data_IF_961059606400
#
_entry.id   IF_961059606400
#
_cell.length_a   1.000
_cell.length_b   1.000
_cell.length_c   1.000
_cell.angle_alpha   90.00
_cell.angle_beta   90.00
_cell.angle_gamma   90.00
#
_symmetry.space_group_name_H-M   'P 1'
#
loop_
_entity.id
_entity.type
_entity.pdbx_description
1 polymer ?
#
# COMPACT_ATOMS: atom_id res chain seq x y z
N UNK A 1 24.65 -25.41 7.46
CA UNK A 1 26.03 -24.58 7.49
C UNK A 1 26.33 -24.79 5.91
N UNK A 2 26.00 -25.26 4.97
CA UNK A 2 25.79 -24.82 3.65
C UNK A 2 25.59 -23.71 3.16
N UNK A 3 23.98 -23.31 3.95
CA UNK A 3 23.23 -21.63 3.29
C UNK A 3 24.20 -20.88 4.12
N UNK A 4 24.48 -21.42 5.28
CA UNK A 4 25.40 -20.31 6.27
C UNK A 4 26.45 -19.75 5.61
N UNK A 5 27.54 -20.87 4.84
CA UNK A 5 28.62 -20.58 4.42
C UNK A 5 28.52 -19.79 3.02
N UNK A 6 27.53 -20.15 2.42
CA UNK A 6 26.90 -19.76 0.80
C UNK A 6 26.61 -17.94 0.61
N UNK A 7 25.75 -17.92 2.16
CA UNK A 7 25.18 -16.36 2.02
C UNK A 7 26.36 -15.38 2.15
N UNK A 8 27.28 -16.33 3.20
CA UNK A 8 28.50 -15.28 3.96
C UNK A 8 29.60 -14.94 2.63
N UNK A 9 29.20 -16.23 1.95
CA UNK A 9 30.85 -15.38 0.81
C UNK A 9 29.96 -14.50 -0.16
N UNK A 10 28.17 -14.81 -0.53
CA UNK A 10 27.52 -13.85 -1.25
C UNK A 10 27.82 -12.03 -0.77
N UNK A 11 27.78 -12.03 0.68
CA UNK A 11 27.63 -11.12 1.59
C UNK A 11 29.16 -10.22 1.62
N UNK A 12 29.76 -11.55 1.73
CA UNK A 12 31.27 -10.75 2.14
C UNK A 12 32.20 -10.47 0.63
N UNK A 13 31.81 -10.86 -0.47
CA UNK A 13 31.87 -10.64 -1.88
C UNK A 13 31.18 -9.49 -2.28
N UNK A 14 29.91 -9.13 -2.40
CA UNK A 14 29.43 -7.92 -2.18
C UNK A 14 29.37 -6.72 -1.56
N UNK A 15 29.92 -6.84 -0.40
CA UNK A 15 30.35 -5.98 0.19
C UNK A 15 31.80 -5.23 0.26
N UNK A 16 32.35 -6.54 -0.43
CA UNK A 16 33.97 -6.03 -0.54
C UNK A 16 33.90 -5.26 -2.38
N UNK A 17 32.95 -5.74 -3.29
CA UNK A 17 33.09 -5.26 -4.37
C UNK A 17 32.25 -3.65 -4.06
N UNK A 18 31.46 -3.47 -3.52
CA UNK A 18 31.17 -1.70 -2.84
C UNK A 18 32.12 -1.49 -2.04
N UNK A 19 32.72 -1.85 -0.82
CA UNK A 19 33.86 -1.31 -0.13
C UNK A 19 35.12 -0.83 -1.13
N UNK A 20 35.69 -1.81 -2.41
CA UNK A 20 36.74 -1.46 -2.75
C UNK A 20 36.79 -0.44 -4.27
N UNK A 21 34.78 -0.01 -4.27
CA UNK A 21 34.36 0.99 -5.07
C UNK A 21 34.63 2.35 -4.42
N UNK A 22 34.36 2.66 -3.02
CA UNK A 22 34.16 3.59 -2.26
C UNK A 22 35.36 4.76 -2.63
N UNK A 23 36.65 4.67 -2.50
CA UNK A 23 37.61 5.85 -3.29
C UNK A 23 37.14 5.97 -4.41
N UNK A 24 37.14 5.32 -5.59
CA UNK A 24 36.46 5.78 -7.12
C UNK A 24 35.07 6.77 -6.87
N UNK A 25 33.68 6.69 -6.12
CA UNK A 25 33.43 7.65 -5.26
C UNK A 25 33.35 8.70 -5.04
N UNK A 26 34.34 8.54 -3.88
CA UNK A 26 34.65 9.67 -3.06
C UNK A 26 35.60 10.45 -4.22
N UNK A 27 36.67 9.93 -5.48
CA UNK A 27 37.40 10.86 -6.33
C UNK A 27 36.60 11.94 -7.18
N UNK A 28 35.66 10.72 -7.22
CA UNK A 28 34.38 11.90 -8.59
C UNK A 28 33.58 12.82 -7.77
N UNK A 29 33.09 12.93 -6.63
CA UNK A 29 32.70 13.57 -5.93
C UNK A 29 33.66 15.17 -5.93
N UNK A 30 34.71 14.53 -5.60
CA UNK A 30 35.83 15.42 -5.90
C UNK A 30 36.16 16.52 -7.09
N UNK A 31 36.37 15.26 -8.02
CA UNK A 31 36.15 15.69 -9.05
C UNK A 31 35.02 16.61 -9.78
N UNK A 32 34.16 16.67 -9.48
CA UNK A 32 33.02 17.20 -9.60
C UNK A 32 32.60 18.93 -9.28
N UNK A 33 33.01 18.63 -7.43
CA UNK A 33 33.48 19.61 -7.37
C UNK A 33 34.34 20.97 -7.59
N UNK A 34 35.53 20.21 -7.68
CA UNK A 34 36.91 20.99 -8.71
C UNK A 34 36.52 21.24 -9.68
N UNK A 35 35.51 21.00 -10.89
CA UNK A 35 35.06 21.07 -12.04
C UNK A 35 33.91 22.05 -11.94
N UNK A 36 32.78 22.75 -10.68
CA UNK A 36 32.41 23.45 -10.93
C UNK A 36 30.76 22.71 -10.82
N UNK A 37 30.83 21.57 -10.75
CA UNK A 37 29.54 21.16 -11.45
C UNK A 37 28.64 20.97 -10.12
N UNK A 38 29.34 20.63 -8.98
CA UNK A 38 28.26 20.67 -7.76
C UNK A 38 28.36 21.61 -6.93
N UNK A 39 28.26 22.41 -5.64
CA UNK A 39 28.46 23.20 -4.80
C UNK A 39 29.00 22.54 -3.58
N UNK A 40 30.11 23.29 -2.42
CA UNK A 40 30.72 22.33 -1.39
C UNK A 40 29.70 21.38 -0.25
N UNK A 41 27.89 22.47 -0.46
CA UNK A 41 26.95 21.65 0.69
C UNK A 41 26.50 20.58 0.05
N UNK A 42 26.36 20.32 -1.53
CA UNK A 42 26.30 19.25 -1.94
C UNK A 42 27.19 17.77 -2.17
N UNK A 43 28.30 18.40 -2.18
CA UNK A 43 29.69 17.54 -2.01
C UNK A 43 29.62 17.12 -0.76
N UNK A 44 29.42 17.44 0.24
CA UNK A 44 29.27 17.33 1.67
C UNK A 44 28.23 16.42 1.98
N UNK A 45 27.39 16.52 0.61
CA UNK A 45 25.78 15.49 1.27
C UNK A 45 26.38 14.21 0.24
N UNK A 46 27.09 14.18 -0.16
CA UNK A 46 27.37 12.87 -1.17
C UNK A 46 28.15 12.00 -0.95
N UNK A 47 29.13 12.71 0.30
CA UNK A 47 30.49 12.34 0.93
C UNK A 47 29.80 11.53 2.27
N UNK A 48 28.68 12.19 3.13
CA UNK A 48 28.00 11.39 4.09
C UNK A 48 27.15 10.26 3.49
N UNK A 49 26.47 10.62 2.40
CA UNK A 49 26.15 9.13 1.87
C UNK A 49 27.27 8.05 1.47
N UNK A 50 28.19 8.50 0.97
CA UNK A 50 29.35 7.56 0.59
C UNK A 50 29.60 6.83 1.98
N UNK A 51 29.69 7.70 2.59
CA UNK A 51 30.61 7.30 4.31
C UNK A 51 29.41 5.82 4.98
N UNK A 52 28.24 6.53 4.57
CA UNK A 52 26.90 5.77 5.33
C UNK A 52 26.82 4.53 4.82
N UNK A 53 27.09 4.74 3.46
CA UNK A 53 26.98 3.27 2.54
C UNK A 53 28.21 2.57 2.59
N UNK A 54 29.27 2.94 3.16
CA UNK A 54 30.57 2.13 3.77
C UNK A 54 30.80 1.40 5.01
N UNK A 55 29.23 2.88 6.10
CA UNK A 55 29.75 2.27 7.71
C UNK A 55 28.49 0.71 7.05
N UNK A 56 27.61 1.01 6.48
CA UNK A 56 26.53 -0.01 6.37
C UNK A 56 27.01 -1.35 5.70
N UNK A 57 27.95 -1.53 4.81
CA UNK A 57 28.57 -2.74 4.56
C UNK A 57 29.78 -3.35 4.98
N UNK A 58 30.76 -1.95 5.28
CA UNK A 58 31.35 -2.24 6.49
C UNK A 58 30.71 -3.30 8.02
N UNK A 59 29.54 -2.60 8.79
CA UNK A 59 28.81 -3.71 9.65
C UNK A 59 28.20 -4.83 8.96
N UNK A 60 27.97 -4.59 7.71
CA UNK A 60 27.50 -5.86 7.08
C UNK A 60 28.53 -7.01 6.86
N UNK A 61 29.82 -7.08 6.82
CA UNK A 61 30.71 -7.41 6.69
C UNK A 61 31.01 -8.30 7.99
N UNK A 62 31.15 -7.26 8.31
CA UNK A 62 31.45 -7.61 10.47
C UNK A 62 30.25 -8.69 10.80
N UNK A 63 29.00 -8.46 10.72
CA UNK A 63 27.94 -9.05 11.21
C UNK A 63 27.77 -10.47 10.52
N UNK A 64 27.73 -10.52 9.27
CA UNK A 64 27.86 -11.73 8.73
C UNK A 64 29.74 -12.78 9.27
N UNK A 65 30.64 -12.51 9.71
CA UNK A 65 31.35 -12.84 9.90
C UNK A 65 31.36 -13.93 11.36
N UNK A 66 30.36 -12.90 12.35
CA UNK A 66 29.96 -13.37 13.53
C UNK A 66 29.10 -14.51 13.50
N UNK A 67 28.05 -14.21 12.35
CA UNK A 67 27.15 -15.47 12.16
C UNK A 67 27.47 -16.91 12.36
N UNK A 68 28.95 -16.62 11.11
CA UNK A 68 29.95 -17.84 11.12
C UNK A 68 30.56 -18.85 12.28
N UNK A 69 30.92 -17.68 13.19
CA UNK A 69 31.59 -17.91 14.80
C UNK A 69 30.76 -18.53 15.31
N UNK A 70 28.71 -18.12 15.40
CA UNK A 70 28.14 -18.76 16.46
C UNK A 70 27.72 -20.07 16.31
N UNK A 71 27.53 -20.22 14.35
CA UNK A 71 27.29 -21.97 14.05
C UNK A 71 28.62 -22.46 14.23
N UNK A 72 29.32 -22.26 14.47
CA UNK A 72 30.88 -23.41 14.76
C UNK A 72 30.75 -23.40 16.33
N UNK A 73 30.34 -22.28 17.26
CA UNK A 73 30.46 -22.75 18.58
C UNK A 73 28.94 -23.22 18.72
N UNK A 74 28.09 -23.36 18.27
CA UNK A 74 26.97 -24.03 18.16
C UNK A 74 27.06 -25.52 18.12
N UNK A 75 28.17 -26.22 17.02
CA UNK A 75 28.51 -27.26 17.07
C UNK A 75 29.34 -28.11 18.12
N UNK A 76 30.15 -26.73 18.49
CA UNK A 76 31.01 -27.59 19.51
C UNK A 76 30.30 -27.87 20.93
N UNK A 77 29.36 -27.17 20.97
CA UNK A 77 28.50 -27.45 22.26
C UNK A 77 27.49 -28.58 21.98
N UNK A 78 26.90 -28.55 20.98
CA UNK A 78 26.37 -30.08 20.67
C UNK A 78 27.25 -30.85 20.64
N UNK A 79 28.53 -31.12 20.60
CA UNK A 79 29.07 -32.56 20.91
C UNK A 79 29.50 -32.67 22.83
N UNK A 80 29.44 -30.87 23.21
CA UNK A 80 29.78 -31.26 24.57
C UNK A 80 28.65 -31.96 25.35
N UNK A 81 27.29 -30.85 24.51
CA UNK A 81 25.78 -31.47 25.49
C UNK A 81 25.39 -33.18 25.11
N UNK A 82 26.03 -33.65 23.89
CA UNK A 82 26.04 -35.23 23.55
C UNK A 82 26.92 -36.34 24.39
N UNK A 83 28.14 -35.58 24.91
CA UNK A 83 28.92 -36.18 25.37
C UNK A 83 28.42 -36.22 26.94
N UNK A 84 28.38 -35.45 27.69
CA UNK A 84 28.07 -34.97 28.81
C UNK A 84 26.67 -35.28 29.40
N UNK A 85 25.76 -35.39 28.12
CA UNK A 85 24.29 -35.83 28.59
C UNK A 85 24.62 -37.37 29.07
N UNK A 86 25.36 -37.87 27.51
CA UNK A 86 25.40 -39.43 27.78
C UNK A 86 26.04 -39.78 29.40
N UNK A 87 27.31 -39.17 29.69
CA UNK A 87 28.19 -39.54 30.86
C UNK A 87 26.86 -39.19 32.30
N UNK A 88 26.18 -38.41 32.36
CA UNK A 88 25.50 -38.24 33.01
C UNK A 88 24.59 -38.99 33.02
N UNK A 89 23.67 -39.24 32.40
CA UNK A 89 22.56 -40.31 32.22
C UNK A 89 23.68 -41.54 32.35
N UNK A 90 24.35 -42.63 32.13
CA UNK A 90 24.87 -43.55 32.61
C UNK A 90 25.46 -43.60 34.15
N UNK A 91 25.94 -42.38 34.17
CA UNK A 91 26.96 -42.62 35.76
C UNK A 91 25.99 -41.62 36.68
N UNK A 92 24.91 -41.17 36.34
CA UNK A 92 24.38 -40.52 37.44
C UNK A 92 22.98 -41.03 37.65
N UNK A 93 22.14 -41.34 37.17
CA UNK A 93 21.15 -41.38 36.59
C UNK A 93 20.88 -43.15 36.37
N UNK A 94 21.98 -43.94 36.12
CA UNK A 94 22.11 -45.11 36.68
C UNK A 94 21.21 -45.89 35.10
N UNK A 95 20.58 -44.94 33.79
CA UNK A 95 20.56 -45.64 32.78
C UNK A 95 21.12 -46.19 31.80
N UNK A 96 20.23 -47.32 31.09
CA UNK A 96 21.25 -48.21 30.05
C UNK A 96 21.73 -47.17 28.90
N UNK A 97 22.90 -47.46 28.77
CA UNK A 97 23.70 -46.98 27.79
C UNK A 97 22.64 -46.34 26.61
N UNK A 98 21.83 -47.46 25.94
CA UNK A 98 21.30 -47.53 24.75
C UNK A 98 20.33 -46.52 24.62
N UNK A 99 19.32 -46.30 26.47
CA UNK A 99 18.65 -45.36 26.74
C UNK A 99 18.84 -43.62 27.03
N UNK A 100 20.17 -43.36 27.72
CA UNK A 100 21.03 -42.59 27.68
C UNK A 100 21.46 -42.06 26.33
N UNK A 101 22.01 -42.96 25.69
CA UNK A 101 22.46 -42.15 24.25
C UNK A 101 20.80 -41.77 23.70
N UNK A 102 19.59 -42.29 23.57
CA UNK A 102 18.42 -42.03 22.82
C UNK A 102 17.99 -40.52 23.47
N UNK A 103 17.68 -40.31 24.73
CA UNK A 103 17.23 -39.12 25.53
C UNK A 103 18.25 -38.24 25.33
N UNK A 104 19.32 -38.41 25.86
CA UNK A 104 20.48 -37.20 25.57
C UNK A 104 20.72 -36.30 24.32
N UNK A 105 20.79 -37.74 23.52
CA UNK A 105 20.95 -37.51 22.14
C UNK A 105 19.71 -36.16 21.65
N UNK A 106 18.34 -37.21 21.72
CA UNK A 106 17.26 -36.01 20.97
C UNK A 106 17.39 -34.61 21.77
N UNK A 107 17.31 -34.73 22.83
CA UNK A 107 17.59 -33.21 23.67
C UNK A 107 18.22 -32.15 23.23
N UNK A 108 19.61 -33.34 22.90
CA UNK A 108 20.75 -31.99 22.28
C UNK A 108 20.58 -31.79 20.94
N UNK A 109 19.76 -32.22 20.27
CA UNK A 109 19.36 -32.02 18.60
C UNK A 109 17.68 -31.31 18.79
N UNK A 110 17.23 -31.53 20.03
CA UNK A 110 16.29 -30.58 19.90
C UNK A 110 17.03 -28.92 20.07
N UNK A 111 17.28 -28.78 21.48
CA UNK A 111 18.20 -27.83 21.66
C UNK A 111 18.90 -26.59 20.50
N UNK A 112 19.55 -27.90 19.52
CA UNK A 112 20.26 -26.99 18.58
C UNK A 112 19.84 -26.82 17.34
N UNK A 113 18.21 -27.42 17.26
CA UNK A 113 17.20 -26.88 16.64
C UNK A 113 16.76 -25.08 16.64
N UNK A 114 15.83 -25.33 17.96
CA UNK A 114 15.83 -24.41 18.66
C UNK A 114 16.74 -22.76 18.53
N UNK A 115 17.70 -23.10 18.64
CA UNK A 115 19.10 -22.17 18.46
C UNK A 115 19.23 -21.87 16.80
N UNK A 116 19.31 -22.73 16.36
CA UNK A 116 19.37 -22.30 14.20
C UNK A 116 18.27 -22.08 14.00
N UNK A 117 17.22 -22.26 14.13
CA UNK A 117 15.98 -21.71 13.37
C UNK A 117 15.93 -20.32 13.02
N UNK A 118 15.69 -19.73 14.16
CA UNK A 118 15.63 -18.18 14.69
C UNK A 118 16.83 -17.38 13.50
N UNK A 119 17.97 -17.95 14.03
CA UNK A 119 19.67 -17.80 12.80
C UNK A 119 19.48 -17.56 11.26
N UNK A 120 19.04 -19.05 10.71
CA UNK A 120 18.61 -19.18 9.59
C UNK A 120 17.81 -18.20 8.81
N UNK A 121 16.14 -17.81 9.78
CA UNK A 121 15.44 -17.12 9.10
C UNK A 121 16.47 -15.61 9.23
N UNK A 122 16.97 -14.78 9.96
CA UNK A 122 17.53 -13.66 10.55
C UNK A 122 18.45 -13.90 9.29
N UNK A 123 19.40 -14.40 8.74
CA UNK A 123 20.00 -14.87 7.74
C UNK A 123 19.48 -15.02 6.64
N UNK A 124 18.21 -14.91 6.44
CA UNK A 124 17.60 -14.98 5.17
C UNK A 124 16.77 -14.19 4.99
N UNK A 125 16.60 -13.29 5.59
CA UNK A 125 15.69 -11.56 5.64
C UNK A 125 16.98 -10.86 5.55
N UNK A 126 17.92 -10.63 6.39
CA UNK A 126 19.24 -9.98 6.05
C UNK A 126 19.57 -10.08 4.49
N UNK A 127 20.37 -11.40 3.93
CA UNK A 127 20.42 -11.82 2.57
C UNK A 127 19.54 -11.13 1.59
N UNK A 128 17.81 -10.91 2.11
CA UNK A 128 16.85 -10.44 0.70
C UNK A 128 16.70 -9.05 1.09
N UNK A 129 17.07 -8.56 1.87
CA UNK A 129 17.26 -7.05 2.22
C UNK A 129 18.84 -6.47 1.56
N UNK A 130 19.76 -7.01 1.35
CA UNK A 130 20.64 -7.12 0.73
C UNK A 130 20.69 -7.17 -0.65
N UNK A 131 19.96 -7.89 -1.42
CA UNK A 131 19.36 -8.46 -2.97
C UNK A 131 18.07 -6.93 -3.38
N UNK A 132 17.83 -6.35 -2.58
CA UNK A 132 16.88 -5.40 -2.94
C UNK A 132 17.28 -4.33 -2.63
N UNK A 133 18.43 -3.70 -2.46
CA UNK A 133 19.24 -2.78 -2.78
C UNK A 133 20.34 -2.99 -4.01
N UNK A 134 20.27 -3.80 -4.71
CA UNK A 134 21.22 -4.03 -5.56
C UNK A 134 20.41 -3.46 -7.09
N UNK A 135 19.24 -3.09 -7.20
CA UNK A 135 18.61 -2.36 -8.38
C UNK A 135 18.98 -1.06 -8.74
N UNK A 136 20.05 -1.01 -9.55
CA UNK A 136 20.61 0.17 -9.83
C UNK A 136 19.71 1.26 -10.34
N UNK A 137 19.24 2.07 -9.85
CA UNK A 137 17.97 2.90 -9.51
C UNK A 137 18.41 4.31 -8.46
N UNK A 138 19.06 5.05 -9.07
CA UNK A 138 19.85 6.43 -8.39
C UNK A 138 18.89 6.57 -6.44
N UNK A 139 20.08 6.09 -5.63
CA UNK A 139 20.06 6.54 -4.50
C UNK A 139 20.05 7.69 -3.92
N UNK A 140 20.13 9.05 -4.68
CA UNK A 140 20.46 10.04 -4.88
C UNK A 140 19.65 11.25 -5.08
N UNK A 141 18.54 10.18 -5.67
CA UNK A 141 17.26 11.52 -5.82
C UNK A 141 15.87 10.87 -5.67
N UNK A 142 15.76 10.01 -4.51
CA UNK A 142 14.59 9.64 -3.56
C UNK A 142 15.03 10.46 -2.86
N UNK A 143 13.97 11.99 -3.47
CA UNK A 143 13.19 12.05 -2.42
C UNK A 143 11.82 10.92 -3.04
N UNK A 144 11.35 10.25 -1.69
CA UNK A 144 10.07 9.58 -1.89
C UNK A 144 8.86 10.41 -2.08
N UNK A 145 8.69 10.56 -3.70
CA UNK A 145 8.07 11.70 -4.10
C UNK A 145 6.32 11.08 -3.40
N UNK A 146 5.82 11.10 -2.87
CA UNK A 146 4.64 11.17 -2.22
C UNK A 146 3.26 11.83 -3.68
N UNK A 147 3.16 11.01 -4.10
CA UNK A 147 1.66 11.67 -4.90
C UNK A 147 0.12 11.93 -4.63
N UNK A 148 0.26 11.18 -3.36
CA UNK A 148 -0.93 11.67 -2.83
C UNK A 148 -1.05 13.25 -1.42
N UNK A 149 0.37 13.14 -1.59
CA UNK A 149 0.80 14.34 -0.84
C UNK A 149 1.00 15.96 -2.29
N UNK A 150 1.65 15.61 -3.02
CA UNK A 150 1.57 16.20 -4.17
C UNK A 150 0.00 16.89 -4.74
N UNK A 151 -0.51 15.86 -4.78
CA UNK A 151 -2.04 16.06 -5.21
C UNK A 151 -2.63 16.73 -4.19
N UNK A 152 -2.58 16.46 -3.35
CA UNK A 152 -3.18 17.44 -1.68
C UNK A 152 -2.87 18.81 -1.82
N UNK A 153 -1.47 18.96 -2.12
CA UNK A 153 -1.28 20.65 -2.19
C UNK A 153 -1.77 21.29 -3.48
N UNK A 154 -1.63 20.23 -4.67
CA UNK A 154 -1.99 20.73 -5.68
C UNK A 154 -3.37 21.23 -5.46
N UNK A 155 -4.79 20.27 -4.92
CA UNK A 155 -5.94 20.62 -4.74
C UNK A 155 -5.91 21.99 -3.56
N UNK A 156 -4.93 21.86 -2.69
CA UNK A 156 -5.39 23.22 -1.56
C UNK A 156 -4.86 24.41 -1.88
N UNK A 157 -3.79 24.63 -2.91
CA UNK A 157 -3.59 25.55 -3.96
C UNK A 157 -4.54 26.48 -4.83
N UNK A 158 -5.55 25.55 -4.98
CA UNK A 158 -6.69 25.97 -5.67
C UNK A 158 -7.96 26.29 -5.18
N UNK A 159 -8.21 25.26 -4.21
CA UNK A 159 -9.51 25.60 -3.13
C UNK A 159 -9.25 26.11 -2.16
N UNK A 160 -8.26 26.17 -1.87
CA UNK A 160 -7.36 26.92 0.09
C UNK A 160 -7.87 25.07 0.81
N UNK A 161 -7.70 25.63 1.72
CA UNK A 161 -8.08 24.56 3.32
C UNK A 161 -6.28 24.15 3.87
N UNK A 162 -6.42 23.11 4.36
CA UNK A 162 -5.54 22.56 4.83
C UNK A 162 -5.05 21.02 4.90
N UNK A 163 -3.74 20.30 4.96
CA UNK A 163 -3.08 19.07 4.69
C UNK A 163 -3.58 18.83 6.12
N UNK A 164 -4.03 17.51 6.21
CA UNK A 164 -2.89 16.35 7.31
C UNK A 164 -2.25 14.97 6.68
N UNK A 165 -0.75 14.91 7.01
CA UNK A 165 0.21 13.84 6.73
C UNK A 165 -0.53 13.32 7.88
N UNK A 166 -1.12 12.45 7.43
CA UNK A 166 -1.62 11.20 8.40
C UNK A 166 -0.22 9.80 8.03
N UNK A 167 0.08 9.34 9.35
CA UNK A 167 0.71 8.10 9.20
C UNK A 167 0.34 7.43 10.11
N UNK A 168 -0.35 6.16 10.25
CA UNK A 168 -0.42 5.09 10.97
C UNK A 168 0.93 3.93 11.14
N UNK A 169 1.60 3.98 12.03
CA UNK A 169 3.11 2.86 11.61
C UNK A 169 2.46 1.74 13.01
N UNK A 170 2.96 0.48 12.86
CA UNK A 170 2.90 -0.49 13.68
C UNK A 170 4.36 -1.52 13.06
N UNK A 171 4.86 -1.75 14.29
CA UNK A 171 5.99 -2.59 14.16
C UNK A 171 5.97 -4.16 15.50
N UNK A 172 5.57 -5.08 14.53
CA UNK A 172 4.80 -6.65 15.50
C UNK A 172 6.46 -6.91 16.69
N UNK A 173 7.53 -6.66 15.63
CA UNK A 173 9.07 -6.93 16.83
C UNK A 173 9.35 -6.25 18.15
N UNK A 174 8.38 -4.99 18.01
CA UNK A 174 8.44 -4.35 19.51
C UNK A 174 6.93 -4.74 20.65
N UNK A 175 6.15 -5.61 20.26
CA UNK A 175 5.61 -6.60 20.88
C UNK A 175 6.42 -8.03 21.50
N UNK A 176 6.78 -7.94 20.81
CA UNK A 176 7.60 -9.89 20.65
C UNK A 176 8.94 -9.74 21.77
N UNK A 177 9.05 -8.34 22.14
CA UNK A 177 10.38 -8.40 23.21
C UNK A 177 9.91 -8.78 24.66
N UNK A 178 10.05 -10.03 24.88
CA UNK A 178 9.95 -10.96 26.23
C UNK A 178 11.00 -10.02 26.96
N UNK A 179 12.32 -9.25 26.24
CA UNK A 179 13.55 -8.77 26.96
C UNK A 179 13.17 -7.28 27.67
N UNK A 180 12.37 -6.74 26.88
CA UNK A 180 11.85 -5.76 27.23
C UNK A 180 10.92 -5.04 28.27
N UNK A 181 11.41 -4.00 29.55
CA UNK A 181 10.64 -3.19 30.32
C UNK A 181 9.63 -3.01 29.18
N UNK A 182 8.15 -2.71 30.22
CA UNK A 182 7.16 -1.50 29.49
C UNK A 182 7.62 -0.02 29.26
N UNK A 183 8.34 0.50 30.50
CA UNK A 183 8.47 1.63 30.05
C UNK A 183 9.70 1.94 28.59
N UNK A 184 10.64 0.96 28.70
CA UNK A 184 11.90 0.84 27.32
C UNK A 184 10.92 0.51 26.10
N UNK A 185 9.73 -0.41 26.18
CA UNK A 185 9.01 -0.82 24.83
C UNK A 185 8.24 0.69 24.62
N UNK A 186 7.69 1.31 25.94
CA UNK A 186 7.04 2.78 25.24
C UNK A 186 8.24 3.76 24.57
N UNK A 187 9.04 4.07 25.35
CA UNK A 187 10.35 5.00 24.70
C UNK A 187 10.95 4.37 23.15
N UNK A 188 11.17 2.90 22.68
CA UNK A 188 11.18 2.79 21.95
C UNK A 188 10.25 3.17 20.81
N UNK A 189 8.62 2.96 20.98
CA UNK A 189 7.68 3.14 20.35
C UNK A 189 7.67 4.99 19.92
N UNK A 190 8.05 5.74 21.07
CA UNK A 190 8.06 6.96 20.80
C UNK A 190 9.38 7.37 19.69
N UNK A 191 10.73 6.43 19.80
CA UNK A 191 11.64 6.79 19.25
C UNK A 191 11.36 6.49 17.60
N UNK A 192 10.19 5.64 17.29
CA UNK A 192 9.87 5.34 16.04
C UNK A 192 9.20 6.50 15.40
N UNK A 193 8.10 6.66 16.59
CA UNK A 193 7.23 7.84 16.12
C UNK A 193 7.69 9.31 15.57
N UNK A 194 8.83 9.79 16.57
CA UNK A 194 8.99 10.96 16.39
C UNK A 194 10.53 10.40 14.74
N UNK A 195 11.00 9.80 14.76
CA UNK A 195 11.92 9.35 13.55
C UNK A 195 11.16 9.22 12.33
N UNK A 196 9.77 8.88 12.24
CA UNK A 196 8.75 8.68 11.00
C UNK A 196 8.21 10.70 11.04
N UNK A 197 8.01 11.14 12.24
CA UNK A 197 7.67 12.57 12.23
C UNK A 197 8.33 13.20 11.57
N UNK A 198 9.75 13.34 11.68
CA UNK A 198 10.57 13.72 11.05
C UNK A 198 11.41 13.95 9.52
N UNK A 199 10.96 12.49 9.49
CA UNK A 199 11.01 11.95 7.74
C UNK A 199 9.89 12.25 6.87
N UNK A 200 9.00 12.15 7.67
CA UNK A 200 7.58 13.24 6.81
C UNK A 200 7.76 14.50 6.80
N UNK A 201 7.86 15.43 8.12
CA UNK A 201 8.42 17.07 7.82
C UNK A 201 9.82 17.43 6.79
N UNK A 202 10.82 16.08 6.39
CA UNK A 202 11.54 16.43 5.54
C UNK A 202 10.61 16.46 3.97
N UNK A 203 9.92 15.41 3.79
CA UNK A 203 9.01 15.15 2.86
C UNK A 203 8.17 16.54 2.66
N UNK A 204 7.59 16.93 3.46
CA UNK A 204 6.88 18.43 3.44
C UNK A 204 7.69 19.51 4.07
N UNK A 205 8.53 19.66 3.99
CA UNK A 205 9.44 21.07 4.02
C UNK A 205 9.28 21.77 3.08
N UNK A 206 9.63 21.71 1.70
CA UNK A 206 9.27 23.01 1.10
C UNK A 206 7.76 23.49 0.48
N UNK A 207 7.04 22.11 0.79
CA UNK A 207 5.42 22.81 1.12
C UNK A 207 5.28 23.77 2.16
N UNK A 208 5.60 23.27 3.34
CA UNK A 208 5.65 24.19 4.55
C UNK A 208 6.03 25.70 4.11
N UNK A 209 7.21 25.71 3.63
CA UNK A 209 8.41 26.76 3.41
C UNK A 209 7.55 27.57 2.10
N UNK A 210 6.56 26.73 1.51
CA UNK A 210 5.48 27.69 0.85
C UNK A 210 4.34 28.17 1.19
N UNK A 211 4.48 27.66 2.06
CA UNK A 211 3.06 28.59 3.01
C UNK A 211 1.69 27.33 2.84
N UNK A 212 1.86 26.10 2.49
CA UNK A 212 1.21 25.45 2.91
C UNK A 212 0.90 24.61 4.05
N UNK A 213 -0.29 24.86 4.39
CA UNK A 213 -0.70 24.63 6.16
C UNK A 213 -0.92 22.97 6.57
N UNK A 214 0.50 22.20 6.62
CA UNK A 214 0.44 20.90 6.62
C UNK A 214 0.28 20.24 8.01
N UNK A 215 -0.44 20.07 8.50
CA UNK A 215 -0.44 19.09 9.60
C UNK A 215 0.44 17.39 9.62
N UNK A 216 1.48 17.78 10.60
CA UNK A 216 1.99 16.11 10.54
C UNK A 216 1.40 15.24 11.77
N UNK A 217 1.04 14.15 11.68
CA UNK A 217 0.54 13.09 12.53
C UNK A 217 1.01 11.69 12.13
N UNK A 218 1.44 11.35 12.99
CA UNK A 218 2.50 9.84 13.06
C UNK A 218 1.52 9.16 14.41
N UNK A 219 0.63 7.78 14.45
CA UNK A 219 0.39 7.09 15.38
C UNK A 219 0.44 5.50 15.54
N UNK A 220 1.26 5.67 16.51
CA UNK A 220 1.42 4.16 16.76
C UNK A 220 0.20 3.06 16.98
N UNK A 221 -0.45 2.42 15.61
CA UNK A 221 -1.42 1.51 15.34
C UNK A 221 -1.68 0.70 14.64
N UNK A 222 -2.25 -1.19 15.69
CA UNK A 222 -1.62 -2.24 14.67
C UNK A 222 -2.63 -2.22 13.48
N UNK A 223 -3.88 -1.72 13.25
CA UNK A 223 -4.56 -1.72 12.11
C UNK A 223 -4.98 -0.71 11.68
N UNK A 224 -3.94 0.02 10.64
CA UNK A 224 -4.17 1.40 9.81
C UNK A 224 -5.21 1.60 8.96
N UNK A 225 -6.05 0.55 8.58
CA UNK A 225 -7.45 1.39 8.33
C UNK A 225 -8.23 1.97 9.38
N UNK A 226 -7.87 1.38 10.32
CA UNK A 226 -9.15 1.61 11.79
C UNK A 226 -8.58 2.68 12.23
N UNK A 227 -7.00 3.61 12.39
CA UNK A 227 -6.59 4.61 12.44
C UNK A 227 -7.00 5.81 11.90
N UNK A 228 -6.85 5.67 10.43
CA UNK A 228 -7.25 6.07 9.67
C UNK A 228 -8.70 6.68 9.42
N UNK A 229 -9.42 5.44 9.36
CA UNK A 229 -11.32 5.96 9.53
C UNK A 229 -11.44 6.78 10.66
N UNK A 230 -11.06 6.10 12.17
CA UNK A 230 -10.80 6.80 13.05
C UNK A 230 -10.61 8.48 13.11
N UNK A 231 -9.21 8.71 12.37
CA UNK A 231 -9.10 10.50 12.04
C UNK A 231 -10.23 11.05 11.25
N UNK A 232 -10.41 10.39 10.06
CA UNK A 232 -11.62 10.98 9.15
C UNK A 232 -12.62 11.58 10.08
N UNK A 233 -12.96 10.50 11.28
CA UNK A 233 -14.61 10.68 11.64
C UNK A 233 -14.15 11.48 13.01
N UNK A 234 -12.99 11.17 13.93
CA UNK A 234 -12.54 12.15 14.80
C UNK A 234 -12.66 13.75 14.68
N UNK A 235 -12.02 14.21 13.44
CA UNK A 235 -11.65 15.59 12.88
C UNK A 235 -12.80 15.74 11.33
N UNK A 236 -13.28 14.86 11.09
CA UNK A 236 -14.72 15.38 10.00
C UNK A 236 -13.79 15.96 8.58
N UNK A 237 -12.92 14.73 8.24
CA UNK A 237 -11.88 15.22 7.27
C UNK A 237 -13.12 15.39 6.22
N UNK A 238 -12.93 15.90 4.41
CA UNK A 238 -13.63 16.39 3.52
C UNK A 238 -13.42 15.11 2.40
N UNK A 239 -12.17 14.74 2.16
CA UNK A 239 -11.62 14.23 1.07
C UNK A 239 -10.25 13.49 1.86
N UNK A 240 -9.86 12.13 1.56
CA UNK A 240 -8.79 10.96 1.58
C UNK A 240 -7.95 10.81 0.79
N UNK A 241 -6.72 11.12 0.58
CA UNK A 241 -6.05 10.81 -0.54
C UNK A 241 -5.04 9.97 0.01
N UNK A 242 -4.65 8.53 -1.33
CA UNK A 242 -3.78 7.69 -0.52
C UNK A 242 -3.54 7.14 -1.75
N UNK A 243 -2.20 7.21 -2.39
CA UNK A 243 -1.08 6.61 -3.57
C UNK A 243 -1.29 5.07 -3.51
N UNK A 244 -1.71 4.81 -4.70
CA UNK A 244 -1.60 3.47 -5.38
C UNK A 244 -0.55 3.27 -6.27
N UNK A 245 0.23 2.14 -6.01
CA UNK A 245 0.96 1.34 -6.61
C UNK A 245 1.02 0.59 -7.89
N UNK A 246 1.55 1.03 -9.09
CA UNK A 246 1.54 0.11 -10.39
C UNK A 246 2.60 -0.58 -10.52
N UNK A 247 2.29 -1.59 -11.29
CA UNK A 247 3.39 -2.64 -11.61
C UNK A 247 3.53 -2.13 -13.57
N UNK A 248 4.74 -1.88 -14.04
CA UNK A 248 4.82 -1.74 -15.23
C UNK A 248 4.47 -3.00 -16.36
N UNK A 249 4.24 -4.66 -15.64
CA UNK A 249 3.65 -5.27 -16.69
C UNK A 249 2.68 -5.69 -16.77
N UNK A 250 1.60 -5.28 -15.90
CA UNK A 250 0.24 -5.91 -16.22
C UNK A 250 -0.45 -4.76 -16.53
N UNK A 251 -0.31 -3.88 -16.49
CA UNK A 251 -1.24 -2.08 -16.66
C UNK A 251 -2.55 -2.08 -15.41
N UNK A 252 -2.74 -3.11 -14.73
CA UNK A 252 -3.74 -3.03 -13.52
C UNK A 252 -2.96 -2.22 -12.51
N UNK A 253 -3.97 -2.14 -11.18
CA UNK A 253 -3.80 -1.58 -9.95
C UNK A 253 -3.25 -2.79 -9.43
N UNK A 254 -2.39 -2.38 -8.34
CA UNK A 254 -2.45 -3.23 -6.91
C UNK A 254 -2.82 -2.60 -6.13
N UNK A 255 -4.12 -2.81 -5.65
CA UNK A 255 -4.63 -2.52 -4.59
C UNK A 255 -4.75 -3.27 -3.12
N UNK A 256 -3.46 -2.63 -2.19
CA UNK A 256 -3.13 -3.47 -1.12
C UNK A 256 -4.77 -3.77 -0.23
N UNK A 257 -4.59 -4.76 0.79
CA UNK A 257 -5.60 -5.37 2.00
C UNK A 257 -6.31 -4.01 2.44
N UNK A 258 -5.25 -3.06 2.54
CA UNK A 258 -5.38 -1.52 3.29
C UNK A 258 -6.27 -0.58 2.45
N UNK A 259 -5.92 -0.53 0.91
CA UNK A 259 -6.83 0.11 0.14
C UNK A 259 -8.04 -0.63 -0.06
N UNK A 260 -8.44 -1.60 0.04
CA UNK A 260 -9.89 -2.27 0.15
C UNK A 260 -10.40 -1.80 1.66
N UNK A 261 -9.72 -1.87 2.48
CA UNK A 261 -10.67 -1.81 3.37
C UNK A 261 -10.87 -0.25 3.65
N UNK A 262 -10.17 0.27 3.40
CA UNK A 262 -10.75 1.96 3.29
C UNK A 262 -11.36 2.24 2.18
N UNK A 263 -11.76 1.59 0.72
CA UNK A 263 -12.61 1.80 0.02
C UNK A 263 -14.03 1.28 0.47
N UNK A 264 -14.16 0.15 1.55
CA UNK A 264 -15.24 -0.45 2.12
C UNK A 264 -15.47 0.34 3.08
N UNK A 265 -14.85 0.74 4.21
CA UNK A 265 -15.18 1.00 4.96
C UNK A 265 -15.09 2.98 5.58
N UNK A 266 -14.45 3.70 5.09
CA UNK A 266 -13.92 5.00 4.88
C UNK A 266 -15.74 5.68 4.33
N UNK A 267 -15.78 6.25 5.33
CA UNK A 267 -17.53 7.78 5.20
C UNK A 267 -17.13 8.43 4.46
N UNK A 268 -15.67 8.86 4.63
CA UNK A 268 -15.43 9.94 3.58
C UNK A 268 -15.01 9.87 1.73
N UNK A 269 -15.38 10.43 0.74
CA UNK A 269 -14.77 10.12 -0.03
C UNK A 269 -13.59 9.77 -0.46
N UNK A 270 -12.94 8.79 -1.03
CA UNK A 270 -11.49 7.77 -0.94
C UNK A 270 -10.74 8.15 -2.14
N UNK A 271 -10.31 9.39 -2.66
CA UNK A 271 -9.04 9.52 -3.91
C UNK A 271 -7.71 8.70 -3.65
N UNK A 272 -8.10 7.45 -4.40
CA UNK A 272 -6.82 6.62 -4.94
C UNK A 272 -5.72 7.38 -6.25
N UNK A 273 -4.74 8.22 -5.49
CA UNK A 273 -3.77 8.83 -6.20
C UNK A 273 -2.92 7.22 -7.11
N UNK A 274 -2.81 7.99 -8.60
CA UNK A 274 -1.51 6.58 -9.01
C UNK A 274 -0.01 7.34 -9.45
N UNK A 275 0.39 6.62 -9.46
CA UNK A 275 2.14 7.03 -9.48
C UNK A 275 2.77 7.20 -10.39
N UNK A 276 1.47 8.24 -11.59
CA UNK A 276 1.52 9.00 -12.87
C UNK A 276 1.16 10.55 -12.67
N UNK A 277 1.83 10.96 -13.50
CA UNK A 277 1.85 12.59 -14.60
C UNK A 277 -0.31 12.57 -14.66
N UNK A 278 -0.89 13.87 -13.90
CA UNK A 278 -2.24 13.73 -14.46
C UNK A 278 -2.11 14.06 -16.26
N UNK A 279 -2.69 13.19 -16.75
CA UNK A 279 -2.51 13.58 -18.36
C UNK A 279 -3.21 15.01 -18.37
N UNK A 280 -2.28 15.60 -19.83
CA UNK A 280 -2.94 16.85 -20.34
C UNK A 280 -4.12 16.55 -20.48
N UNK A 281 -4.70 17.56 -20.29
CA UNK A 281 -6.35 17.35 -20.73
C UNK A 281 -7.35 16.42 -20.29
N UNK A 282 -6.68 15.69 -19.19
CA UNK A 282 -7.26 14.62 -18.50
C UNK A 282 -8.99 14.60 -18.27
N UNK A 283 -9.59 13.79 -18.77
CA UNK A 283 -10.95 13.68 -18.14
C UNK A 283 -11.44 13.49 -17.19
N UNK A 284 -12.86 13.56 -16.24
CA UNK A 284 -13.40 13.00 -15.87
C UNK A 284 -14.18 12.47 -15.82
N UNK A 285 -14.28 10.89 -15.74
CA UNK A 285 -15.57 9.98 -15.70
C UNK A 285 -16.28 9.48 -14.67
N UNK A 286 -17.57 9.34 -15.00
CA UNK A 286 -18.39 9.31 -13.84
C UNK A 286 -19.25 8.20 -14.19
N UNK A 287 -18.97 7.27 -13.55
CA UNK A 287 -20.07 6.05 -13.66
C UNK A 287 -21.17 6.33 -12.82
N UNK A 288 -22.17 5.84 -13.56
CA UNK A 288 -23.86 5.86 -13.09
C UNK A 288 -24.06 4.64 -13.13
N UNK A 289 -24.98 4.27 -12.29
CA UNK A 289 -25.96 3.26 -11.91
C UNK A 289 -27.22 3.45 -12.37
N UNK A 290 -27.60 2.54 -13.95
CA UNK A 290 -29.20 3.36 -14.30
C UNK A 290 -30.16 2.56 -14.84
N UNK A 291 -29.86 1.01 -14.27
CA UNK A 291 -30.71 0.38 -13.20
C UNK A 291 -32.34 0.64 -12.79
N UNK A 292 -33.70 0.34 -13.33
CA UNK A 292 -34.32 1.13 -12.60
C UNK A 292 -34.75 0.32 -11.49
N UNK A 293 -34.52 -0.21 -10.90
CA UNK A 293 -34.64 -1.50 -9.64
C UNK A 293 -34.80 -0.98 -7.98
N UNK A 294 -33.93 0.11 -8.38
CA UNK A 294 -33.53 0.62 -6.96
C UNK A 294 -33.75 1.91 -6.73
N UNK A 295 -34.43 2.57 -5.60
CA UNK A 295 -34.84 3.96 -5.46
C UNK A 295 -33.15 4.79 -4.51
N UNK A 296 -32.50 3.91 -3.92
CA UNK A 296 -30.91 4.50 -3.87
C UNK A 296 -29.91 5.04 -4.62
N UNK A 297 -30.41 4.79 -6.03
CA UNK A 297 -29.61 4.50 -7.10
C UNK A 297 -29.72 6.50 -7.45
N UNK A 298 -30.59 6.53 -7.47
CA UNK A 298 -30.98 7.57 -8.67
C UNK A 298 -30.20 8.99 -7.38
N UNK A 299 -30.25 9.10 -5.44
CA UNK A 299 -29.58 10.01 -5.08
C UNK A 299 -28.38 9.65 -4.81
N UNK A 300 -27.71 8.89 -5.04
CA UNK A 300 -26.34 8.52 -5.33
C UNK A 300 -25.34 9.40 -6.38
N UNK A 301 -26.26 8.61 -7.64
CA UNK A 301 -25.85 8.98 -8.86
C UNK A 301 -25.58 10.59 -8.99
N UNK A 302 -26.35 11.27 -8.60
CA UNK A 302 -26.80 12.67 -8.40
C UNK A 302 -25.71 13.33 -7.51
N UNK A 303 -25.36 12.27 -6.14
CA UNK A 303 -24.28 12.89 -5.61
C UNK A 303 -22.94 12.93 -6.99
N UNK A 304 -22.60 11.65 -7.14
CA UNK A 304 -21.48 11.85 -7.75
C UNK A 304 -21.33 12.66 -8.88
N UNK A 305 -22.26 12.85 -10.13
CA UNK A 305 -22.09 14.10 -10.93
C UNK A 305 -21.81 15.37 -10.12
N UNK A 306 -22.83 15.84 -8.86
CA UNK A 306 -22.48 16.90 -8.60
C UNK A 306 -21.01 17.11 -8.17
N UNK A 307 -20.78 16.50 -6.92
CA UNK A 307 -19.16 16.31 -6.52
C UNK A 307 -18.30 16.60 -7.58
N UNK A 308 -18.47 15.62 -8.33
CA UNK A 308 -17.59 15.70 -9.73
C UNK A 308 -17.69 17.17 -10.39
N UNK A 309 -18.90 17.66 -10.19
CA UNK A 309 -18.79 18.81 -11.59
C UNK A 309 -18.26 19.80 -10.62
N UNK A 310 -18.59 19.65 -8.98
CA UNK A 310 -18.08 21.09 -8.45
C UNK A 310 -16.79 21.22 -8.13
N UNK A 311 -16.15 20.00 -8.44
CA UNK A 311 -14.51 19.52 -7.87
C UNK A 311 -13.34 20.24 -9.69
N UNK A 312 -14.23 19.56 -11.02
CA UNK A 312 -13.58 19.85 -11.75
C UNK A 312 -14.00 21.03 -12.29
N UNK A 313 -15.08 22.29 -11.93
CA UNK A 313 -14.58 23.37 -12.06
C UNK A 313 -13.56 24.33 -11.68
N UNK A 314 -13.32 23.54 -10.26
CA UNK A 314 -12.40 24.35 -9.35
C UNK A 314 -11.15 23.88 -9.53
N UNK A 315 -10.96 22.87 -10.24
CA UNK A 315 -9.66 22.06 -10.12
C UNK A 315 -9.35 22.41 -12.13
N UNK A 316 -8.60 22.80 -12.57
CA UNK A 316 -8.45 22.29 -14.37
C UNK A 316 -9.57 23.05 -15.16
N UNK A 317 -10.73 23.05 -15.07
CA UNK A 317 -12.10 22.52 -16.16
C UNK A 317 -12.29 21.47 -16.33
N UNK A 318 -11.70 20.10 -15.91
CA UNK A 318 -12.02 18.99 -16.32
C UNK A 318 -12.95 18.83 -16.78
N UNK A 319 -12.96 18.31 -18.13
CA UNK A 319 -13.89 17.75 -19.06
C UNK A 319 -15.01 16.12 -18.00
N UNK A 320 -16.10 16.78 -17.85
CA UNK A 320 -16.60 15.92 -17.10
C UNK A 320 -17.50 14.70 -18.28
N UNK A 321 -17.40 13.28 -18.02
CA UNK A 321 -18.08 12.11 -18.86
C UNK A 321 -18.82 11.85 -18.22
N UNK A 322 -20.37 10.97 -18.22
CA UNK A 322 -20.74 10.49 -17.53
C UNK A 322 -20.93 8.68 -18.25
N UNK A 323 -21.11 8.14 -17.71
CA UNK A 323 -21.08 6.34 -18.50
C UNK A 323 -22.04 5.47 -17.72
N UNK A 324 -23.03 4.59 -18.48
CA UNK A 324 -23.97 4.08 -17.92
C UNK A 324 -23.71 2.10 -18.74
N UNK A 325 -22.66 1.50 -18.24
CA UNK A 325 -23.24 0.09 -19.24
C UNK A 325 -24.25 -0.56 -18.50
N UNK A 326 -24.41 -1.77 -19.50
CA UNK A 326 -26.25 -2.43 -19.24
C UNK A 326 -25.34 -3.83 -19.70
N UNK A 327 -25.79 -5.17 -19.07
CA UNK A 327 -25.73 -6.33 -19.36
C UNK A 327 -26.51 -6.82 -20.47
N UNK A 328 -25.75 -7.59 -21.16
CA UNK A 328 -26.36 -8.84 -22.50
C UNK A 328 -27.45 -9.32 -21.47
N UNK A 329 -28.45 -10.05 -22.06
CA UNK A 329 -29.11 -11.60 -21.63
C UNK A 329 -28.05 -12.59 -21.82
N UNK A 330 -27.95 -13.13 -21.31
CA UNK A 330 -27.22 -14.58 -20.92
C UNK A 330 -27.74 -15.84 -22.17
N UNK A 331 -26.42 -16.00 -23.11
CA UNK A 331 -26.53 -17.05 -24.13
C UNK A 331 -27.82 -18.40 -23.57
N UNK A 332 -27.11 -18.86 -22.15
CA UNK A 332 -28.23 -19.55 -21.82
C UNK A 332 -29.77 -19.24 -21.47
N UNK A 333 -29.83 -18.39 -20.85
CA UNK A 333 -31.62 -18.02 -20.59
C UNK A 333 -32.13 -17.84 -22.33
N UNK A 334 -31.29 -17.60 -23.09
CA UNK A 334 -31.65 -16.84 -24.21
C UNK A 334 -32.09 -18.47 -25.46
N UNK A 335 -31.91 -19.36 -25.16
CA UNK A 335 -31.81 -20.88 -25.75
C UNK A 335 -32.70 -21.77 -24.71
N UNK A 336 -33.10 -21.61 -23.33
CA UNK A 336 -33.71 -21.81 -22.59
C UNK A 336 -35.27 -21.58 -22.40
N UNK A 337 -35.79 -20.29 -23.16
CA UNK A 337 -36.88 -19.74 -23.32
C UNK A 337 -37.16 -19.53 -24.83
N UNK A 338 -38.84 -20.62 -25.73
CA UNK A 338 -38.81 -20.52 -26.65
C UNK A 338 -39.44 -19.42 -27.22
N UNK A 339 -40.29 -18.06 -26.05
CA UNK A 339 -41.03 -17.25 -26.69
C UNK A 339 -39.91 -15.85 -26.07
N UNK A 340 -38.84 -16.14 -25.81
CA UNK A 340 -37.95 -15.24 -25.69
C UNK A 340 -37.20 -14.61 -26.48
N UNK A 341 -37.56 -13.10 -27.19
CA UNK A 341 -35.90 -12.31 -28.39
C UNK A 341 -35.43 -11.24 -27.30
N UNK A 342 -34.24 -12.14 -26.95
CA UNK A 342 -32.82 -11.24 -26.27
C UNK A 342 -32.84 -10.22 -27.17
N UNK A 343 -33.13 -9.73 -28.60
CA UNK A 343 -33.20 -8.66 -29.18
C UNK A 343 -34.09 -7.40 -28.18
N UNK A 344 -34.99 -8.67 -28.69
CA UNK A 344 -35.99 -7.13 -27.84
C UNK A 344 -36.07 -6.83 -26.58
N UNK A 345 -35.53 -7.29 -26.04
CA UNK A 345 -34.93 -7.39 -23.91
C UNK A 345 -33.74 -6.36 -23.72
N UNK A 346 -32.81 -6.33 -24.78
CA UNK A 346 -31.22 -6.12 -24.40
C UNK A 346 -31.97 -4.24 -25.16
N UNK A 347 -32.68 -4.29 -26.79
CA UNK A 347 -33.12 -3.03 -26.88
C UNK A 347 -33.62 -2.04 -25.59
N UNK A 348 -34.79 -2.67 -25.21
CA UNK A 348 -35.93 -2.46 -23.69
C UNK A 348 -34.83 -1.99 -22.50
N UNK A 349 -33.82 -2.80 -22.64
CA UNK A 349 -32.98 -2.34 -21.32
C UNK A 349 -31.64 -0.61 -21.94
N UNK A 350 -31.24 -1.10 -23.37
CA UNK A 350 -31.32 -0.08 -23.31
C UNK A 350 -31.72 1.58 -23.67
N UNK A 351 -32.86 1.47 -23.91
CA UNK A 351 -34.17 2.32 -24.02
C UNK A 351 -33.92 2.76 -22.63
N UNK A 352 -34.44 2.40 -21.23
CA UNK A 352 -34.31 2.59 -20.24
C UNK A 352 -33.16 3.77 -19.99
N UNK A 353 -31.61 2.81 -20.13
CA UNK A 353 -30.70 3.56 -19.67
C UNK A 353 -30.42 4.68 -20.82
N UNK A 354 -30.85 4.81 -21.57
CA UNK A 354 -30.67 6.23 -22.77
C UNK A 354 -31.77 7.32 -21.90
N UNK A 355 -33.22 6.68 -21.21
CA UNK A 355 -34.27 7.48 -20.80
C UNK A 355 -33.64 8.26 -19.31
N UNK A 356 -32.80 7.53 -18.71
CA UNK A 356 -32.38 7.69 -17.17
C UNK A 356 -31.22 8.31 -17.53
N UNK A 357 -29.81 8.40 -18.46
CA UNK A 357 -29.01 8.92 -18.89
C UNK A 357 -29.20 10.33 -19.31
N UNK A 358 -30.30 10.54 -19.92
CA UNK A 358 -30.55 11.72 -20.20
C UNK A 358 -31.59 12.77 -19.50
N UNK A 359 -32.21 11.99 -18.09
CA UNK A 359 -32.79 12.69 -17.32
C UNK A 359 -31.63 13.06 -16.42
N UNK A 360 -30.51 12.61 -15.95
CA UNK A 360 -29.02 12.93 -15.01
C UNK A 360 -28.72 14.22 -15.96
N UNK A 361 -28.12 14.02 -17.66
CA UNK A 361 -27.41 15.08 -17.90
C UNK A 361 -28.29 16.02 -17.92
N UNK A 362 -29.25 16.32 -18.13
CA UNK A 362 -30.43 17.81 -18.16
C UNK A 362 -30.35 18.14 -17.00
N UNK A 363 -30.55 17.75 -16.09
CA UNK A 363 -30.67 18.07 -14.69
C UNK A 363 -29.00 19.17 -14.50
N UNK A 364 -28.31 18.06 -14.65
CA UNK A 364 -26.79 19.01 -14.51
C UNK A 364 -26.35 19.67 -15.70
N UNK A 365 -27.11 19.71 -17.15
CA UNK A 365 -26.88 20.77 -18.10
C UNK A 365 -25.76 20.37 -18.81
N UNK A 366 -25.19 18.87 -18.52
CA UNK A 366 -24.03 18.35 -19.28
C UNK A 366 -25.03 17.99 -21.05
N UNK A 367 -24.05 17.85 -21.91
CA UNK A 367 -23.64 17.78 -23.15
C UNK A 367 -24.06 16.70 -23.43
N UNK A 368 -24.79 15.96 -24.64
CA UNK A 368 -24.97 14.52 -24.69
C UNK A 368 -24.02 13.85 -25.42
N UNK A 369 -22.93 14.61 -26.16
CA UNK A 369 -22.00 14.15 -26.21
C UNK A 369 -20.66 13.76 -25.52
N UNK A 370 -20.78 13.99 -23.98
CA UNK A 370 -20.55 13.65 -23.03
C UNK A 370 -20.93 12.35 -21.91
N UNK A 371 -22.01 11.97 -22.60
CA UNK A 371 -22.76 11.21 -21.87
C UNK A 371 -22.44 10.02 -22.83
N UNK A 372 -22.03 8.24 -22.20
CA UNK A 372 -22.12 7.22 -23.08
C UNK A 372 -22.83 6.14 -22.12
N UNK A 373 -23.65 5.39 -23.10
CA UNK A 373 -24.69 3.83 -22.69
C UNK A 373 -24.19 3.00 -23.54
N UNK A 374 -23.34 2.07 -23.00
CA UNK A 374 -22.39 1.14 -23.63
C UNK A 374 -22.96 -0.18 -22.94
N UNK A 375 -23.32 -0.94 -23.92
CA UNK A 375 -23.22 -2.68 -23.92
C UNK A 375 -22.31 -3.28 -23.62
N UNK A 376 -22.41 -4.09 -22.35
CA UNK A 376 -21.55 -4.90 -21.79
C UNK A 376 -21.33 -4.71 -20.56
N UNK A 377 -20.77 -5.62 -19.79
CA UNK A 377 -20.59 -5.17 -18.30
C UNK A 377 -19.62 -4.40 -17.61
N UNK A 378 -19.82 -3.68 -16.20
CA UNK A 378 -19.56 -2.63 -16.09
C UNK A 378 -18.00 -2.69 -16.37
N UNK A 379 -17.27 -3.70 -15.72
CA UNK A 379 -15.68 -4.00 -15.50
C UNK A 379 -15.20 -4.08 -16.68
N UNK A 380 -15.74 -4.34 -17.78
CA UNK A 380 -15.28 -4.03 -19.08
C UNK A 380 -15.29 -2.66 -19.83
N UNK A 381 -16.65 -2.10 -19.77
CA UNK A 381 -16.98 -1.23 -20.53
C UNK A 381 -16.13 0.14 -19.64
N UNK A 382 -16.37 0.41 -18.15
CA UNK A 382 -15.65 1.82 -18.06
C UNK A 382 -14.28 1.20 -18.02
N UNK A 383 -13.62 0.65 -17.96
CA UNK A 383 -12.00 0.21 -17.74
C UNK A 383 -11.43 1.16 -19.49
N UNK A 384 -12.22 0.21 -20.46
CA UNK A 384 -12.18 0.71 -21.97
C UNK A 384 -12.57 2.04 -22.07
N UNK A 385 -13.47 2.36 -21.81
CA UNK A 385 -13.82 4.31 -22.14
C UNK A 385 -13.13 4.77 -21.51
N UNK A 386 -12.46 4.89 -20.13
CA UNK A 386 -11.56 5.22 -19.54
C UNK A 386 -10.16 5.52 -20.41
N UNK A 387 -9.94 4.57 -20.82
CA UNK A 387 -8.70 4.41 -21.72
C UNK A 387 -9.10 5.12 -23.24
N UNK A 388 -9.42 4.95 -23.54
CA UNK A 388 -10.42 6.04 -25.02
C UNK A 388 -10.16 7.01 -24.60
N UNK A 389 -11.09 7.68 -23.45
CA UNK A 389 -11.30 9.38 -23.43
C UNK A 389 -10.28 9.79 -22.60
N UNK A 390 -9.08 8.97 -22.31
CA UNK A 390 -8.00 9.64 -21.72
C UNK A 390 -7.83 10.14 -20.17
N UNK A 391 -9.02 9.22 -19.41
CA UNK A 391 -9.83 9.83 -18.32
C UNK A 391 -8.60 10.33 -17.37
N UNK A 392 -8.13 11.14 -16.45
CA UNK A 392 -7.58 11.12 -15.21
C UNK A 392 -8.02 10.55 -14.08
N UNK A 393 -9.00 10.74 -14.00
CA UNK A 393 -10.17 9.98 -12.57
C UNK A 393 -11.25 9.49 -13.26
N UNK A 394 -11.73 7.75 -12.33
CA UNK A 394 -12.96 7.84 -13.09
C UNK A 394 -13.67 7.54 -11.44
N UNK A 395 -14.70 8.08 -11.27
CA UNK A 395 -15.61 8.47 -10.18
C UNK A 395 -16.83 7.12 -10.08
N UNK A 396 -16.74 7.14 -8.94
CA UNK A 396 -17.51 5.20 -8.89
C UNK A 396 -18.46 5.58 -7.24
N UNK A 397 -19.32 5.05 -7.60
CA UNK A 397 -20.33 4.82 -6.49
C UNK A 397 -20.41 3.76 -5.39
N UNK A 398 -19.78 3.42 -4.22
CA UNK A 398 -20.09 2.45 -3.85
C UNK A 398 -20.93 2.28 -2.89
N UNK A 399 -21.90 1.57 -2.79
CA UNK A 399 -23.23 0.91 -2.27
C UNK A 399 -22.58 0.06 -1.05
N UNK A 400 -22.71 0.14 0.22
CA UNK A 400 -22.77 -0.33 0.87
C UNK A 400 -23.85 -0.82 1.66
N UNK A 401 -24.72 -2.35 0.79
CA UNK A 401 -25.96 -2.60 1.24
C UNK A 401 -26.08 -2.83 2.78
N UNK A 402 -27.54 -2.00 3.13
CA UNK A 402 -27.86 -1.90 4.68
C UNK A 402 -27.71 -3.28 4.77
N UNK A 403 -27.35 -3.73 6.38
CA UNK A 403 -27.17 -4.36 6.95
C UNK A 403 -26.19 -5.43 7.37
N UNK A 404 -26.06 -6.96 7.56
CA UNK A 404 -24.94 -7.66 7.55
C UNK A 404 -23.81 -7.92 6.32
N UNK A 405 -24.57 -7.26 5.30
CA UNK A 405 -23.77 -6.66 3.65
C UNK A 405 -23.03 -5.24 3.65
N UNK A 406 -23.42 -4.43 4.61
CA UNK A 406 -22.73 -3.20 4.64
C UNK A 406 -21.10 -2.96 4.49
N UNK A 407 -20.30 -3.99 4.59
CA UNK A 407 -18.64 -4.16 4.60
C UNK A 407 -18.51 -4.51 3.60
N UNK A 408 -19.61 -4.76 2.44
CA UNK A 408 -18.90 -5.31 1.16
C UNK A 408 -18.81 -3.91 -0.27
N UNK A 409 -17.94 -3.72 -1.12
CA UNK A 409 -18.34 -2.95 -2.05
C UNK A 409 -18.79 -3.99 -3.21
N UNK A 410 -19.59 -3.98 -4.08
CA UNK A 410 -20.55 -4.72 -4.88
C UNK A 410 -19.51 -5.02 -5.92
N UNK A 411 -19.34 -6.40 -6.00
CA UNK A 411 -18.68 -7.03 -6.76
C UNK A 411 -18.25 -6.29 -8.20
N UNK A 412 -19.26 -6.05 -9.24
CA UNK A 412 -18.82 -4.89 -9.97
C UNK A 412 -18.05 -4.14 -9.69
N UNK A 413 -17.92 -3.46 -8.63
CA UNK A 413 -17.18 -1.96 -8.54
C UNK A 413 -15.95 -3.07 -8.14
N UNK A 414 -15.66 -3.79 -7.52
CA UNK A 414 -14.44 -4.86 -7.25
C UNK A 414 -13.56 -4.76 -8.31
N UNK A 415 -14.26 -5.36 -9.41
CA UNK A 415 -13.72 -5.86 -10.72
C UNK A 415 -13.40 -4.68 -11.66
N UNK A 416 -14.36 -3.67 -11.60
CA UNK A 416 -14.05 -2.09 -12.35
C UNK A 416 -12.63 -1.89 -11.99
N UNK A 417 -12.94 -1.81 -9.93
CA UNK A 417 -11.32 -1.27 -9.98
C UNK A 417 -10.14 -1.49 -9.85
N UNK A 418 -10.26 -3.03 -10.13
CA UNK A 418 -8.86 -3.83 -10.67
C UNK A 418 -8.77 -3.72 -11.70
N UNK A 419 -9.51 -2.93 -12.88
CA UNK A 419 -8.81 -2.98 -14.21
C UNK A 419 -8.77 -1.25 -14.70
N UNK A 420 -8.99 -0.59 -13.56
CA UNK A 420 -8.73 1.11 -13.91
C UNK A 420 -6.96 0.91 -14.48
N UNK A 421 -6.58 1.83 -15.34
CA UNK A 421 -5.73 2.97 -15.42
C UNK A 421 -5.34 4.04 -14.81
N UNK A 422 -6.16 4.54 -14.75
CA UNK A 422 -6.55 6.32 -14.31
C UNK A 422 -6.79 6.36 -12.75
N UNK A 423 -6.66 7.34 -11.87
CA UNK A 423 -6.91 7.56 -10.44
C UNK A 423 -8.56 7.09 -10.59
N UNK A 424 -8.35 6.77 -9.21
CA UNK A 424 -10.23 6.43 -8.91
C UNK A 424 -10.60 7.60 -7.45
N UNK A 425 -11.73 7.81 -7.90
CA UNK A 425 -12.49 8.85 -6.57
C UNK A 425 -13.66 7.59 -6.48
N UNK A 426 -13.78 7.16 -5.12
CA UNK A 426 -14.74 6.36 -4.95
C UNK A 426 -15.51 7.21 -3.49
N UNK A 427 -16.92 7.25 -3.86
CA UNK A 427 -17.91 8.11 -2.86
C UNK A 427 -19.00 6.70 -2.53
N UNK A 428 -19.51 7.56 -1.31
CA UNK A 428 -20.19 6.87 -0.58
C UNK A 428 -21.93 7.58 -0.78
N UNK A 429 -22.36 7.15 -0.36
CA UNK A 429 -23.97 7.58 -0.03
C UNK A 429 -24.32 8.51 1.49
N UNK A 430 -25.10 9.51 1.55
CA UNK A 430 -24.66 10.39 2.18
C UNK A 430 -25.40 9.40 3.53
N UNK A 431 -25.98 8.53 3.53
CA UNK A 431 -26.71 7.91 4.65
C UNK A 431 -25.69 6.81 4.95
N UNK A 432 -24.25 6.21 4.42
CA UNK A 432 -23.39 5.77 4.92
C UNK A 432 -23.02 6.05 6.02
N UNK A 433 -23.11 4.64 6.73
CA UNK A 433 -22.13 4.38 8.35
C UNK A 433 -21.27 3.65 8.41
N UNK A 434 -20.00 4.39 8.53
CA UNK A 434 -18.56 3.40 8.58
C UNK A 434 -18.98 2.14 9.69
N UNK A 435 -18.74 1.14 9.14
CA UNK A 435 -18.14 0.39 10.88
C UNK A 435 -17.38 -0.35 11.51
N UNK A 436 -16.21 1.19 11.36
CA UNK A 436 -15.58 1.44 12.20
C UNK A 436 -15.74 2.85 13.16
N UNK A 437 -15.52 2.77 14.69
CA UNK A 437 -16.65 3.73 15.51
C UNK A 437 -15.38 4.19 15.86
N UNK A 438 -15.06 5.36 17.01
CA UNK A 438 -14.19 6.13 17.60
C UNK A 438 -13.84 5.25 18.69
N UNK A 439 -15.30 4.62 18.90
CA UNK A 439 -14.68 4.07 20.96
C UNK A 439 -14.22 2.36 20.66
N UNK A 440 -14.10 1.98 19.38
CA UNK A 440 -13.81 0.42 19.36
C UNK A 440 -14.24 -0.52 17.90
N UNK A 441 -13.28 -1.31 17.82
CA UNK A 441 -14.43 -2.65 16.31
C UNK A 441 -15.39 -2.44 16.12
N UNK A 442 -15.98 -1.97 15.78
CA UNK A 442 -17.85 -2.66 15.16
C UNK A 442 -17.84 -4.01 14.74
N UNK A 443 -18.34 -4.60 15.86
CA UNK A 443 -18.57 -5.60 16.30
C UNK A 443 -18.00 -6.84 14.79
N UNK A 444 -16.92 -7.15 15.44
CA UNK A 444 -16.61 -8.52 14.63
C UNK A 444 -16.33 -9.51 15.50
N UNK A 445 -16.82 -9.66 16.80
CA UNK A 445 -16.61 -11.01 17.77
C UNK A 445 -18.04 -11.55 17.83
N UNK A 446 -18.35 -13.32 16.16
CA UNK A 446 -18.38 -14.18 16.48
C UNK A 446 -19.13 -14.65 15.41
N UNK A 447 -17.70 -15.54 14.80
CA UNK A 447 -17.94 -16.83 14.25
C UNK A 447 -16.96 -17.84 14.79
#
# INVERSE_FOLDING_TARGET
MVITKGAGRIAEVGARFVLDGMPGKQMAIDADLNAGLIGEDEAKKRRAEVTQEADFYGSMDGASKFVRGDSIAGLIIMVINIVGGLLVGVVQHNMAMGQAAESYTLLTIGDGLVAQIPALVISTAAGVIVTRVSTDQDVGQQMDDQPALRRAVYLVQRLGGRIKAFLPIYDFSYEMTTLLSPDERTEMRQGVIEQRKAWIAEQCAYYIEAGIPINIKVVWHNKPYVAIIQEVIAHQHDLVLKMTHQHDRLGAVIFTPLDWQLLRKCPCPMWMVKDQPWPENGRALVAVNLASEDPYHDPLNIKLVSETLALAKQVDQTEVHLVGAYPVTPINIAIELLDFDPGVYNDAIRGQHLIAMKSLRQKFSLDERLTHVEKGLPEEVIPDLAEHLQAGVVVLGSLGRTGLSAAFIGNTVEHVIDHLRCDLLAIKPNDFVSPVTLDGEGEDTKA
#
